data_IF_798057230204
#
_entry.id   IF_798057230204
#
_cell.length_a   1.000
_cell.length_b   1.000
_cell.length_c   1.000
_cell.angle_alpha   90.00
_cell.angle_beta   90.00
_cell.angle_gamma   90.00
#
_symmetry.space_group_name_H-M   'P 1'
#
loop_
_entity.id
_entity.type
_entity.pdbx_description
1 polymer ?
#
# COMPACT_ATOMS: atom_id res chain seq x y z
N UNK A 1 -4.03 22.58 -10.99
CA UNK A 1 -4.95 21.99 -9.91
C UNK A 1 -5.07 20.55 -9.68
N UNK A 2 -4.60 19.95 -8.17
CA UNK A 2 -4.81 18.58 -7.57
C UNK A 2 -6.17 18.88 -7.47
N UNK A 3 -5.98 17.28 -8.25
CA UNK A 3 -7.91 16.48 -8.20
C UNK A 3 -7.96 15.68 -7.29
N UNK A 4 -8.78 16.01 -6.37
CA UNK A 4 -8.98 15.08 -5.11
C UNK A 4 -9.46 13.75 -6.57
N UNK A 5 -8.78 12.36 -5.77
CA UNK A 5 -9.46 10.92 -5.88
C UNK A 5 -11.16 11.30 -6.29
N UNK A 6 -11.66 10.01 -6.75
CA UNK A 6 -13.09 10.46 -6.70
C UNK A 6 -13.23 8.62 -5.58
N UNK A 7 -14.43 9.00 -4.95
CA UNK A 7 -14.64 7.95 -3.47
C UNK A 7 -14.54 6.54 -4.52
N UNK A 8 -14.59 6.04 -5.83
CA UNK A 8 -14.61 4.94 -6.54
C UNK A 8 -13.17 4.52 -6.56
N UNK A 9 -12.34 5.52 -7.15
CA UNK A 9 -10.55 5.64 -6.94
C UNK A 9 -10.26 5.31 -5.42
N UNK A 10 -10.70 5.75 -4.48
CA UNK A 10 -10.36 5.47 -2.70
C UNK A 10 -11.07 4.08 -2.30
N UNK A 11 -11.76 3.76 -3.23
CA UNK A 11 -12.14 2.15 -2.80
C UNK A 11 -11.91 0.81 -3.46
N UNK A 12 -10.85 1.49 -4.46
CA UNK A 12 -10.11 0.61 -5.30
C UNK A 12 -8.87 0.35 -4.41
N UNK A 13 -8.42 1.41 -4.54
CA UNK A 13 -7.20 1.56 -3.62
C UNK A 13 -6.82 0.63 -2.28
N UNK A 14 -8.10 1.12 -1.46
CA UNK A 14 -8.54 -0.02 -0.25
C UNK A 14 -8.62 -1.48 -0.43
N UNK A 15 -9.00 -1.76 -1.34
CA UNK A 15 -9.69 -2.82 -2.06
C UNK A 15 -8.37 -3.59 -2.36
N UNK A 16 -7.01 -3.19 -2.79
CA UNK A 16 -6.01 -3.34 -3.19
C UNK A 16 -5.32 -3.59 -2.01
N UNK A 17 -5.08 -2.29 -1.14
CA UNK A 17 -4.43 -2.68 0.08
C UNK A 17 -4.56 -3.62 1.06
N UNK A 18 -5.94 -4.12 1.13
CA UNK A 18 -6.72 -5.42 1.70
C UNK A 18 -6.18 -6.43 0.96
N UNK A 19 -5.68 -7.03 0.05
CA UNK A 19 -5.20 -7.90 -0.61
C UNK A 19 -4.00 -8.04 -0.43
N UNK A 20 -3.09 -7.13 -0.42
CA UNK A 20 -1.61 -6.77 0.42
C UNK A 20 -1.43 -7.10 1.01
N UNK A 21 -2.30 -6.52 2.27
CA UNK A 21 -1.78 -6.36 3.73
C UNK A 21 -2.19 -8.08 4.39
N UNK A 22 -1.60 -8.93 5.13
CA UNK A 22 -2.00 -10.13 5.45
C UNK A 22 -2.70 -10.39 6.78
N UNK A 23 -2.66 -8.91 7.46
CA UNK A 23 -3.16 -8.65 8.95
C UNK A 23 -4.00 -7.69 8.56
N UNK A 24 -4.96 -7.91 9.93
CA UNK A 24 -5.80 -6.17 10.30
C UNK A 24 -4.77 -5.03 10.68
N UNK A 25 -5.58 -4.01 9.97
CA UNK A 25 -4.64 -2.64 9.76
C UNK A 25 -6.06 -1.68 10.25
N UNK A 26 -4.86 -0.66 10.88
CA UNK A 26 -6.30 0.79 11.30
C UNK A 26 -5.86 1.64 10.40
N UNK A 27 -4.58 2.43 9.60
CA UNK A 27 -4.32 3.76 9.09
C UNK A 27 -3.42 2.98 8.04
N UNK A 28 -3.02 3.91 6.81
CA UNK A 28 -2.24 3.75 6.11
C UNK A 28 -1.83 5.10 5.39
N UNK A 29 -0.86 5.55 5.20
CA UNK A 29 -0.40 6.27 4.16
C UNK A 29 0.12 6.08 2.57
N UNK A 30 -0.31 6.72 1.91
CA UNK A 30 -0.19 6.20 0.23
C UNK A 30 1.11 7.25 -0.16
N UNK A 31 1.98 6.94 -0.77
CA UNK A 31 2.56 7.90 -1.96
C UNK A 31 2.52 7.44 -3.48
N UNK A 32 2.52 8.15 -4.31
CA UNK A 32 2.02 7.91 -5.28
C UNK A 32 2.74 8.83 -6.09
N UNK A 33 3.27 8.57 -7.28
CA UNK A 33 3.67 9.92 -8.58
C UNK A 33 3.82 9.35 -9.72
N UNK A 34 3.32 9.58 -10.61
CA UNK A 34 3.34 9.25 -11.46
C UNK A 34 4.03 10.38 -13.06
N UNK A 35 4.90 9.95 -13.50
CA UNK A 35 6.05 11.11 -13.83
C UNK A 35 5.72 10.52 -15.67
N UNK A 36 6.19 10.75 -17.40
CA UNK A 36 5.97 10.66 -17.80
C UNK A 36 6.79 9.14 -18.65
N UNK A 37 7.91 9.26 -17.08
CA UNK A 37 8.80 8.15 -17.77
C UNK A 37 9.32 6.90 -16.84
N UNK A 38 8.54 7.73 -15.29
CA UNK A 38 8.80 6.40 -14.49
C UNK A 38 7.12 6.52 -13.44
N UNK A 39 7.27 5.42 -12.68
CA UNK A 39 5.88 5.41 -11.37
C UNK A 39 6.15 5.40 -10.74
N UNK A 40 6.09 5.47 -9.53
CA UNK A 40 6.24 5.17 -8.12
C UNK A 40 4.87 4.92 -7.17
N UNK A 41 5.33 3.99 -6.73
CA UNK A 41 3.72 3.50 -5.45
C UNK A 41 4.34 3.01 -4.25
N UNK A 42 4.34 3.86 -3.24
CA UNK A 42 4.63 2.42 -2.17
C UNK A 42 3.29 3.49 -0.64
N UNK A 43 3.70 2.34 0.19
CA UNK A 43 2.94 2.80 1.49
C UNK A 43 3.47 2.54 2.96
N UNK A 44 3.13 3.30 3.85
CA UNK A 44 3.39 2.78 5.37
C UNK A 44 1.44 2.29 5.79
N UNK A 45 1.97 1.36 6.43
CA UNK A 45 0.41 1.00 7.05
C UNK A 45 0.55 0.35 8.98
N UNK A 46 -0.52 0.98 9.69
CA UNK A 46 -0.21 0.68 10.69
C UNK A 46 -1.00 -0.31 10.77
N UNK A 47 -0.63 -1.91 11.60
CA UNK A 47 -0.95 -3.61 12.53
C UNK A 47 -1.49 -2.99 13.39
N UNK A 48 -2.53 -3.19 13.55
CA UNK A 48 -3.75 -3.39 14.96
C UNK A 48 -3.12 -3.83 16.05
N UNK A 49 -2.47 -5.13 15.73
CA UNK A 49 -1.96 -6.55 16.03
C UNK A 49 -0.59 -6.17 16.94
N UNK A 50 0.51 -5.14 16.18
CA UNK A 50 2.14 -4.57 16.75
C UNK A 50 2.04 -3.00 16.83
N UNK A 51 1.57 -2.81 17.95
CA UNK A 51 1.29 -1.23 18.67
C UNK A 51 2.13 -0.35 18.48
N UNK A 52 3.44 -0.30 17.81
CA UNK A 52 4.70 0.32 18.08
C UNK A 52 4.67 0.81 16.63
N UNK A 53 4.66 1.38 15.07
CA UNK A 53 5.31 1.86 14.45
C UNK A 53 4.71 1.13 12.88
N UNK A 54 5.06 2.02 11.62
CA UNK A 54 4.44 2.16 10.82
C UNK A 54 4.98 1.35 9.79
N UNK A 55 4.69 0.14 8.99
CA UNK A 55 5.24 -0.99 8.89
C UNK A 55 5.51 -0.88 7.01
N UNK A 56 6.71 -0.22 6.41
CA UNK A 56 6.75 -0.04 4.93
C UNK A 56 6.00 -1.14 4.14
N UNK A 57 5.44 -1.09 3.14
CA UNK A 57 5.03 -1.89 2.07
C UNK A 57 5.86 -3.21 1.72
N UNK A 58 7.03 -2.63 1.23
CA UNK A 58 7.79 -3.81 0.87
C UNK A 58 8.33 -4.17 1.39
N UNK A 59 8.69 -4.31 2.97
CA UNK A 59 8.91 -5.46 3.79
C UNK A 59 7.65 -6.48 4.66
N UNK A 60 6.64 -6.23 3.91
CA UNK A 60 5.20 -7.09 4.01
C UNK A 60 6.24 -8.97 3.79
N UNK A 61 6.37 -8.89 2.33
CA UNK A 61 7.15 -10.00 2.09
C UNK A 61 8.33 -10.56 3.28
N UNK A 62 8.69 -10.07 3.85
CA UNK A 62 9.91 -10.62 4.78
C UNK A 62 9.59 -10.84 6.05
N UNK A 63 8.14 -9.68 6.53
CA UNK A 63 8.10 -9.45 7.84
C UNK A 63 6.60 -11.02 8.12
N UNK A 64 6.05 -11.15 6.91
CA UNK A 64 5.02 -12.45 6.92
C UNK A 64 5.12 -13.54 6.29
N UNK A 65 6.21 -13.35 5.98
CA UNK A 65 6.93 -14.70 5.32
C UNK A 65 6.04 -15.13 3.41
N UNK A 66 5.36 -13.70 3.59
CA UNK A 66 4.46 -13.89 2.01
C UNK A 66 5.42 -14.00 0.82
N UNK A 67 5.19 -14.20 -0.32
CA UNK A 67 5.46 -14.05 -1.39
C UNK A 67 5.88 -12.58 -2.25
N UNK A 68 6.86 -12.29 -2.11
CA UNK A 68 7.02 -10.74 -3.25
C UNK A 68 5.57 -10.47 -4.67
N UNK A 69 5.52 -11.56 -5.20
CA UNK A 69 4.92 -11.64 -6.10
C UNK A 69 3.68 -11.01 -6.24
N UNK A 70 2.86 -10.56 -5.04
CA UNK A 70 1.96 -9.73 -4.62
C UNK A 70 1.97 -8.35 -4.35
N UNK A 71 3.54 -8.06 -4.09
CA UNK A 71 3.92 -6.70 -4.27
C UNK A 71 3.76 -6.07 -5.50
N UNK A 72 4.72 -6.55 -6.44
CA UNK A 72 5.45 -6.19 -7.86
C UNK A 72 4.30 -5.78 -8.60
N UNK A 73 3.13 -6.22 -8.17
CA UNK A 73 2.04 -5.92 -8.86
C UNK A 73 1.37 -4.69 -9.25
N UNK A 74 2.12 -3.70 -8.39
CA UNK A 74 2.23 -2.60 -8.06
C UNK A 74 3.07 -1.38 -8.86
N UNK A 75 4.00 -2.05 -9.80
CA UNK A 75 4.97 -1.61 -10.49
C UNK A 75 5.46 -2.21 -11.72
N UNK A 76 4.62 -1.13 -12.59
CA UNK A 76 4.89 -1.56 -14.55
C UNK A 76 5.16 -0.30 -15.01
#
# INVERSE_FOLDING_TARGET
>A
MEMEPSNEVYQEILNTINEIIPVDWENVLLYAEILDDSREVYFFFFNTNKQQEYIYSHDIPDIFEVSEKKIYMMTY
#
